data_IF_154746019228
#
_entry.id   IF_154746019228
#
_cell.length_a   1.000
_cell.length_b   1.000
_cell.length_c   1.000
_cell.angle_alpha   90.00
_cell.angle_beta   90.00
_cell.angle_gamma   90.00
#
_symmetry.space_group_name_H-M   'P 1'
#
loop_
_entity.id
_entity.type
_entity.pdbx_description
1 polymer ?
#
# COMPACT_ATOMS: atom_id res chain seq x y z
N UNK A 1 2.49 18.32 16.93
CA UNK A 1 2.07 17.19 15.78
C UNK A 1 3.56 16.67 15.10
N UNK A 2 3.24 14.96 14.89
CA UNK A 2 4.21 14.81 13.53
C UNK A 2 3.71 14.88 12.76
N UNK A 3 4.21 15.83 11.85
CA UNK A 3 4.08 15.87 10.76
C UNK A 3 4.10 14.90 9.56
N UNK A 4 3.13 13.90 9.30
CA UNK A 4 3.18 12.49 8.72
C UNK A 4 3.12 13.46 7.16
N UNK A 5 2.57 14.46 6.80
CA UNK A 5 2.77 14.97 5.24
C UNK A 5 4.38 15.07 5.52
N UNK A 6 5.05 16.11 5.51
CA UNK A 6 6.87 15.69 5.81
C UNK A 6 6.98 14.35 5.79
N UNK A 7 7.01 13.76 6.44
CA UNK A 7 7.29 12.36 6.26
C UNK A 7 6.91 11.49 5.17
N UNK A 8 5.35 11.48 4.33
CA UNK A 8 5.56 11.13 2.61
C UNK A 8 6.36 12.12 2.10
N UNK A 9 6.86 13.10 2.14
CA UNK A 9 7.28 13.75 1.23
C UNK A 9 9.15 13.89 1.09
N UNK A 10 9.43 12.35 2.23
CA UNK A 10 11.02 12.35 1.89
C UNK A 10 11.15 10.86 0.99
N UNK A 11 9.84 10.18 1.27
CA UNK A 11 10.23 9.16 0.02
C UNK A 11 9.94 9.28 -1.32
N UNK A 12 10.20 9.06 -2.59
CA UNK A 12 10.11 9.49 -4.01
C UNK A 12 8.47 9.09 -4.30
N UNK A 13 8.19 8.16 -4.22
CA UNK A 13 6.60 7.26 -4.71
C UNK A 13 5.59 7.65 -4.31
N UNK A 14 5.77 8.13 -2.59
CA UNK A 14 5.26 8.42 -1.85
C UNK A 14 4.74 10.70 -2.00
N UNK A 15 5.81 10.79 -2.40
CA UNK A 15 5.99 12.59 -2.42
C UNK A 15 4.92 12.58 -3.91
N UNK A 16 5.24 11.93 -4.80
CA UNK A 16 4.21 12.03 -5.90
C UNK A 16 3.41 12.37 -5.82
N UNK A 17 2.55 12.08 -4.45
CA UNK A 17 1.14 11.50 -4.48
C UNK A 17 0.83 13.07 -3.20
N UNK A 18 1.58 14.29 -3.29
CA UNK A 18 1.32 15.14 -2.60
C UNK A 18 0.84 16.05 -3.48
N UNK A 19 -0.42 17.47 -3.39
CA UNK A 19 -0.71 17.00 -1.86
C UNK A 19 -1.50 16.35 -1.75
N UNK A 20 -1.96 15.56 -0.68
CA UNK A 20 -2.81 14.86 -0.31
C UNK A 20 -4.30 14.96 -0.47
N UNK A 21 -4.68 15.78 -0.75
CA UNK A 21 -6.14 16.44 -1.49
C UNK A 21 -6.61 15.44 -2.62
N UNK A 22 -5.39 15.43 -3.39
CA UNK A 22 -5.58 14.50 -4.82
C UNK A 22 -5.54 12.72 -4.68
N UNK A 23 -4.86 12.34 -3.29
CA UNK A 23 -5.20 11.01 -3.15
C UNK A 23 -6.35 10.99 -2.83
N UNK A 24 -7.02 11.67 -1.83
CA UNK A 24 -8.02 11.84 -1.62
C UNK A 24 -9.26 11.80 -2.10
N UNK A 25 -9.29 11.91 -3.02
CA UNK A 25 -10.22 12.14 -4.42
C UNK A 25 -10.32 11.00 -5.07
N UNK A 26 -8.92 10.26 -5.05
CA UNK A 26 -8.84 8.90 -6.31
C UNK A 26 -9.00 7.79 -4.77
N UNK A 27 -9.25 7.70 -3.69
CA UNK A 27 -10.05 6.99 -2.71
C UNK A 27 -11.32 6.87 -2.22
N UNK A 28 -12.20 8.08 -2.62
CA UNK A 28 -13.34 8.48 -2.27
C UNK A 28 -13.85 8.20 -3.91
N UNK A 29 -13.10 8.17 -5.00
CA UNK A 29 -13.52 7.18 -5.82
C UNK A 29 -13.81 5.90 -5.55
N UNK A 30 -12.89 4.96 -5.26
CA UNK A 30 -12.04 4.13 -5.20
C UNK A 30 -13.54 3.26 -4.21
N UNK A 31 -13.68 4.23 -2.91
CA UNK A 31 -14.54 3.41 -1.93
C UNK A 31 -15.97 3.78 -2.05
N UNK A 32 -16.23 4.39 -2.92
CA UNK A 32 -17.23 4.89 -3.49
C UNK A 32 -18.20 3.80 -4.33
N UNK A 33 -16.98 2.97 -4.79
CA UNK A 33 -17.20 1.43 -5.58
C UNK A 33 -16.96 0.47 -5.13
N UNK A 34 -16.03 0.30 -4.12
CA UNK A 34 -15.85 -0.79 -3.44
C UNK A 34 -16.46 -0.59 -1.75
N UNK A 35 -17.05 0.24 -1.63
CA UNK A 35 -17.20 0.87 0.18
C UNK A 35 -15.95 0.79 0.75
N UNK A 36 -15.59 1.69 1.68
CA UNK A 36 -14.31 1.61 2.70
C UNK A 36 -14.28 0.75 3.33
N UNK A 37 -13.30 -0.02 3.02
CA UNK A 37 -12.57 -1.19 3.49
C UNK A 37 -12.38 -0.98 5.19
N UNK A 38 -12.10 -2.28 5.53
CA UNK A 38 -12.29 -2.89 7.44
C UNK A 38 -10.41 -2.80 7.44
N UNK A 39 -10.20 -3.97 6.17
CA UNK A 39 -8.71 -4.60 6.09
C UNK A 39 -7.96 -4.52 4.66
N UNK A 40 -6.96 -3.50 4.77
CA UNK A 40 -6.19 -3.19 3.93
C UNK A 40 -4.80 -4.12 3.78
N UNK A 41 -4.68 -4.40 3.26
CA UNK A 41 -3.46 -5.24 2.70
C UNK A 41 -2.52 -4.25 1.22
N UNK A 42 -1.05 -3.75 1.63
CA UNK A 42 -0.24 -2.56 1.12
C UNK A 42 0.80 -3.41 0.38
N UNK A 43 0.75 -3.27 -0.80
CA UNK A 43 2.12 -4.23 -1.33
C UNK A 43 3.09 -3.55 -2.14
N UNK A 44 4.06 -3.56 -1.43
CA UNK A 44 5.55 -2.63 -1.98
C UNK A 44 5.34 -1.24 -1.32
N UNK A 45 4.58 -0.86 -0.13
CA UNK A 45 3.75 -0.63 0.74
C UNK A 45 4.52 1.15 0.44
N UNK A 46 5.95 1.45 0.33
CA UNK A 46 6.43 2.29 0.74
C UNK A 46 6.26 3.19 1.74
N UNK A 47 5.94 4.12 2.09
CA UNK A 47 5.28 5.12 3.28
C UNK A 47 4.04 5.35 2.96
N UNK A 48 3.04 4.20 2.25
CA UNK A 48 1.59 5.09 2.00
C UNK A 48 1.17 4.21 3.31
N UNK A 49 1.49 3.17 4.33
CA UNK A 49 0.34 3.25 5.40
C UNK A 49 0.07 4.03 6.41
N UNK A 50 1.03 5.54 6.08
CA UNK A 50 1.41 6.30 6.93
C UNK A 50 0.27 7.08 6.66
N UNK A 51 -0.09 7.27 5.29
CA UNK A 51 -1.11 8.26 4.89
C UNK A 51 -2.61 7.15 5.14
N UNK A 52 -2.92 6.34 4.84
CA UNK A 52 -4.16 5.12 4.87
C UNK A 52 -4.19 4.94 6.78
N UNK A 53 -3.36 5.14 7.58
CA UNK A 53 -3.58 5.29 8.94
C UNK A 53 -4.42 6.42 9.41
N UNK A 54 -3.90 7.59 8.99
CA UNK A 54 -3.93 9.17 8.98
C UNK A 54 -6.07 8.89 8.51
N UNK A 55 -5.87 8.64 7.03
CA UNK A 55 -7.38 8.65 6.29
C UNK A 55 -8.41 7.34 6.86
N UNK A 56 -8.04 6.73 7.43
CA UNK A 56 -8.90 5.36 8.15
C UNK A 56 -8.23 4.95 8.82
N UNK A 57 -8.20 5.88 10.35
CA UNK A 57 -8.00 5.35 11.78
C UNK A 57 -8.36 3.91 12.72
N UNK A 58 -9.44 3.34 11.58
CA UNK A 58 -10.13 2.82 12.12
C UNK A 58 -10.27 0.87 11.30
N UNK A 59 -9.06 1.23 10.23
CA UNK A 59 -9.08 -0.25 9.81
C UNK A 59 -7.79 -0.42 9.95
N UNK A 60 -7.86 -1.90 9.92
CA UNK A 60 -6.57 -2.78 10.13
C UNK A 60 -5.56 -2.60 9.01
N UNK A 61 -4.91 -2.19 8.95
CA UNK A 61 -3.71 -1.71 7.98
C UNK A 61 -2.66 -2.69 7.89
N UNK A 62 -2.20 -3.43 6.63
CA UNK A 62 -1.07 -4.74 6.62
C UNK A 62 -0.25 -3.97 5.71
N UNK A 63 1.14 -3.09 5.39
CA UNK A 63 1.91 -3.08 4.67
C UNK A 63 3.39 -4.29 4.66
N UNK A 64 3.48 -4.21 3.33
CA UNK A 64 4.90 -5.53 2.91
C UNK A 64 5.48 -4.82 2.07
N UNK A 65 6.60 -4.45 2.68
CA UNK A 65 7.64 -3.52 1.61
C UNK A 65 9.09 -4.58 1.86
N UNK A 66 10.06 -4.43 0.48
CA UNK A 66 11.39 -5.01 0.34
C UNK A 66 12.54 -3.98 1.29
N UNK A 67 11.52 -3.21 1.33
CA UNK A 67 12.76 -2.16 2.24
C UNK A 67 12.12 -2.04 3.75
N UNK A 68 13.13 -2.76 4.61
CA UNK A 68 13.35 -2.70 5.59
C UNK A 68 13.34 -1.21 6.78
N UNK A 69 14.07 -0.24 5.74
CA UNK A 69 13.94 1.20 6.57
C UNK A 69 12.33 1.57 6.03
N UNK A 70 11.64 1.88 4.90
CA UNK A 70 10.00 1.90 5.00
C UNK A 70 9.39 1.23 6.00
N UNK A 71 9.52 -0.06 6.75
CA UNK A 71 8.95 -0.83 7.17
C UNK A 71 9.50 -0.63 8.75
N UNK A 72 10.45 -0.19 9.40
CA UNK A 72 11.10 0.54 10.19
C UNK A 72 9.98 2.00 10.41
N UNK A 73 9.82 3.26 9.51
CA UNK A 73 9.35 3.71 9.62
C UNK A 73 8.00 3.66 9.81
N UNK A 74 7.33 3.09 9.45
CA UNK A 74 5.58 2.44 9.33
C UNK A 74 5.51 2.55 10.98
N UNK A 75 6.47 1.11 11.04
CA UNK A 75 6.11 0.80 12.92
C UNK A 75 6.35 2.13 13.59
N UNK A 76 7.52 2.62 13.62
CA UNK A 76 7.58 3.86 14.74
C UNK A 76 6.38 4.92 14.33
N UNK A 77 6.15 5.05 13.35
CA UNK A 77 4.96 6.03 12.90
C UNK A 77 3.69 5.90 13.91
N UNK A 78 3.61 4.46 14.03
CA UNK A 78 2.64 4.06 14.19
C UNK A 78 0.81 3.93 13.98
N UNK A 79 -0.07 3.17 13.76
CA UNK A 79 -1.34 3.04 13.15
C UNK A 79 -1.45 2.06 11.92
N UNK A 80 -0.21 1.05 11.96
CA UNK A 80 -0.29 0.09 10.91
C UNK A 80 0.73 -1.08 11.09
N UNK A 81 0.02 -2.20 10.50
CA UNK A 81 1.37 -2.80 10.81
C UNK A 81 2.07 -2.85 9.38
N UNK A 82 3.48 -3.12 9.44
CA UNK A 82 4.16 -3.53 8.43
C UNK A 82 4.97 -4.63 9.09
N UNK A 83 5.25 -5.13 7.57
CA UNK A 83 6.20 -6.44 7.36
C UNK A 83 7.06 -6.40 6.60
N UNK A 84 8.35 -6.71 6.58
CA UNK A 84 9.69 -7.39 5.65
C UNK A 84 9.38 -7.89 4.75
N UNK A 85 9.43 -8.36 3.50
CA UNK A 85 8.72 -9.11 2.51
C UNK A 85 9.25 -8.82 1.02
N UNK A 86 9.55 -9.83 0.23
CA UNK A 86 9.52 -9.54 -1.34
C UNK A 86 8.17 -10.96 -2.24
N UNK A 87 7.75 -9.59 -2.71
CA UNK A 87 6.43 -9.83 -3.88
C UNK A 87 7.22 -11.04 -4.82
N UNK A 88 8.22 -11.39 -5.18
CA UNK A 88 9.23 -12.22 -5.98
C UNK A 88 8.86 -13.70 -5.11
N UNK A 89 9.18 -13.29 -3.81
CA UNK A 89 9.54 -14.54 -2.91
C UNK A 89 7.89 -15.45 -2.55
N UNK A 90 7.37 -14.28 -2.09
CA UNK A 90 5.88 -14.50 -1.52
C UNK A 90 5.18 -13.42 -1.65
N UNK A 91 3.85 -13.89 -1.99
CA UNK A 91 2.66 -13.06 -1.85
C UNK A 91 2.12 -13.51 -0.59
N UNK A 92 1.53 -12.15 -0.05
CA UNK A 92 0.90 -12.56 1.38
C UNK A 92 -0.65 -13.00 1.15
N UNK A 93 -1.00 -13.99 2.05
CA UNK A 93 -2.02 -14.46 2.19
C UNK A 93 -3.12 -14.04 2.73
N UNK A 94 -2.84 -13.09 3.95
CA UNK A 94 -3.66 -12.36 4.59
C UNK A 94 -5.14 -11.55 3.89
N UNK A 95 -6.09 -12.26 4.52
CA UNK A 95 -7.49 -11.81 4.21
C UNK A 95 -7.71 -10.50 4.40
N UNK A 96 -7.80 -9.20 3.10
CA UNK A 96 -7.82 -8.25 3.39
C UNK A 96 -9.22 -7.90 2.81
N UNK A 97 -10.21 -6.44 2.89
CA UNK A 97 -11.22 -5.94 1.73
C UNK A 97 -10.58 -5.28 0.75
N UNK A 98 -9.52 -4.71 0.31
CA UNK A 98 -8.78 -4.45 -0.61
C UNK A 98 -7.34 -4.61 -0.26
N UNK A 99 -6.50 -4.96 -1.27
CA UNK A 99 -5.59 -5.15 -1.91
C UNK A 99 -4.69 -4.16 -2.66
N UNK A 100 -3.58 -3.40 -2.07
CA UNK A 100 -2.89 -2.20 -2.78
C UNK A 100 -1.69 -2.45 -3.63
N UNK A 101 -2.07 -2.38 -4.58
CA UNK A 101 -0.52 -2.93 -5.87
C UNK A 101 -0.23 -1.58 -6.53
N UNK A 102 0.18 -0.06 -6.00
CA UNK A 102 0.52 0.80 -6.13
C UNK A 102 1.96 1.08 -7.00
N UNK A 103 1.94 1.09 -8.45
CA UNK A 103 2.60 1.12 -9.22
C UNK A 103 4.23 -0.12 -9.09
N UNK A 104 4.29 -0.80 -8.86
CA UNK A 104 4.57 -2.46 -8.33
C UNK A 104 4.45 -3.44 -9.76
N UNK A 105 3.17 -3.32 -10.37
CA UNK A 105 3.00 -4.45 -11.36
C UNK A 105 3.85 -4.96 -12.49
N UNK A 106 4.10 -3.53 -13.11
CA UNK A 106 5.62 -3.58 -13.85
C UNK A 106 6.66 -3.47 -13.85
N UNK A 107 6.86 -3.07 -12.16
CA UNK A 107 8.52 -3.57 -11.84
C UNK A 107 8.36 -5.41 -11.65
N UNK A 108 7.86 -5.88 -11.34
CA UNK A 108 7.53 -7.37 -11.06
C UNK A 108 7.45 -7.97 -11.99
N UNK A 109 6.94 -7.79 -13.19
CA UNK A 109 6.81 -8.35 -14.77
C UNK A 109 8.37 -8.36 -14.94
N UNK A 110 8.89 -7.31 -14.95
CA UNK A 110 10.26 -6.95 -15.69
C UNK A 110 11.04 -7.56 -15.11
N UNK A 111 10.93 -8.26 -13.94
CA UNK A 111 12.29 -8.62 -12.66
C UNK A 111 11.93 -10.36 -13.17
N UNK A 112 10.67 -10.83 -13.01
CA UNK A 112 10.74 -11.95 -13.40
C UNK A 112 9.23 -12.05 -14.50
N UNK A 113 9.07 -12.29 -15.44
CA UNK A 113 8.13 -13.06 -16.58
C UNK A 113 6.86 -13.53 -15.30
N UNK A 114 5.51 -13.29 -15.31
CA UNK A 114 4.44 -13.65 -15.11
C UNK A 114 4.50 -13.22 -13.68
N UNK A 115 5.48 -12.93 -13.24
CA UNK A 115 4.84 -12.44 -11.79
C UNK A 115 4.08 -11.49 -11.25
N UNK A 116 3.91 -10.47 -11.94
CA UNK A 116 2.97 -9.79 -11.73
C UNK A 116 1.03 -10.30 -12.21
N UNK A 117 1.13 -11.11 -12.93
CA UNK A 117 -0.09 -12.28 -12.87
C UNK A 117 -0.02 -13.07 -11.58
N UNK A 118 0.91 -13.37 -11.35
CA UNK A 118 1.14 -14.83 -10.50
C UNK A 118 0.72 -13.58 -8.93
N UNK A 119 1.23 -12.27 -8.35
CA UNK A 119 0.45 -11.02 -7.63
C UNK A 119 -0.94 -11.25 -7.61
N UNK A 120 -1.38 -10.65 -8.69
CA UNK A 120 -2.84 -10.97 -8.83
C UNK A 120 -3.82 -11.64 -8.80
N UNK A 121 -3.17 -13.10 -9.17
CA UNK A 121 -3.90 -14.62 -8.56
C UNK A 121 -3.94 -14.73 -7.18
N UNK A 122 -3.22 -14.51 -6.65
CA UNK A 122 -2.60 -15.37 -5.37
C UNK A 122 -3.23 -14.19 -4.18
N UNK A 123 -2.85 -12.82 -4.41
CA UNK A 123 -3.63 -12.22 -3.19
C UNK A 123 -4.99 -12.24 -2.93
N UNK A 124 -5.51 -12.41 -1.77
CA UNK A 124 -6.76 -12.82 -1.18
C UNK A 124 -7.73 -11.85 -0.77
N UNK A 125 -8.13 -10.77 -1.50
CA UNK A 125 -9.06 -9.68 -1.15
C UNK A 125 -9.89 -9.70 -2.39
N UNK A 126 -10.91 -9.10 -1.44
CA UNK A 126 -12.18 -8.91 -2.66
C UNK A 126 -12.27 -7.66 -3.46
N UNK A 127 -11.32 -6.47 -3.36
CA UNK A 127 -11.12 -5.67 -4.28
C UNK A 127 -9.48 -5.90 -4.52
N UNK A 128 -8.95 -5.48 -5.68
CA UNK A 128 -7.56 -4.82 -5.82
C UNK A 128 -7.31 -3.41 -6.34
N UNK A 129 -6.51 -3.03 -5.88
CA UNK A 129 -6.71 -1.47 -6.80
C UNK A 129 -5.40 -1.58 -6.99
N UNK A 130 -5.26 -1.61 -8.29
CA UNK A 130 -3.78 -1.51 -8.89
C UNK A 130 -3.16 0.33 -9.55
N UNK A 131 -1.93 1.04 -9.51
CA UNK A 131 -1.80 1.63 -10.41
C UNK A 131 -0.65 1.53 -11.03
N UNK A 132 -0.53 1.97 -12.13
CA UNK A 132 0.94 2.44 -13.07
C UNK A 132 1.20 3.87 -13.28
N UNK A 133 2.33 4.11 -13.10
CA UNK A 133 3.12 5.21 -13.22
C UNK A 133 3.29 6.01 -14.16
#
# INVERSE_FOLDING_TARGET
ARDWEALLGMHASTRERLPVESMDRVFDQLFEASGTPARILDLACGLNPVYLAHRLPNAAITGVDISGQCVNVIRAFGGAEARLGDLLCEIPEDEANAALLFKVLPLLERQRAGAAMDALMRVNAEWIVASFP
#
